data_IF_113373111052
#
_entry.id   IF_113373111052
#
_cell.length_a   1.000
_cell.length_b   1.000
_cell.length_c   1.000
_cell.angle_alpha   90.00
_cell.angle_beta   90.00
_cell.angle_gamma   90.00
#
_symmetry.space_group_name_H-M   'P 1'
#
loop_
_entity.id
_entity.type
_entity.pdbx_description
1 polymer ?
#
# COMPACT_ATOMS: atom_id res chain seq x y z
N UNK A 1 -14.32 -12.01 3.13
CA UNK A 1 -12.86 -11.18 3.09
C UNK A 1 -12.51 -12.11 1.53
N UNK A 2 -12.06 -11.10 0.62
CA UNK A 2 -11.26 -12.03 -0.81
C UNK A 2 -9.68 -12.28 -0.54
N UNK A 3 -10.32 -13.76 -0.89
CA UNK A 3 -8.85 -14.71 -0.76
C UNK A 3 -8.45 -14.07 -2.13
N UNK A 4 -6.91 -14.51 -2.41
CA UNK A 4 -5.85 -14.65 -3.48
C UNK A 4 -5.49 -16.00 -3.20
N UNK A 5 -5.68 -16.99 -4.05
CA UNK A 5 -5.33 -18.42 -4.36
C UNK A 5 -4.95 -18.56 -5.34
N UNK A 6 -4.95 -17.67 -6.70
CA UNK A 6 -4.17 -18.32 -8.12
C UNK A 6 -2.27 -18.34 -7.72
N UNK A 7 -2.06 -17.94 -7.24
CA UNK A 7 -0.36 -17.68 -7.25
C UNK A 7 -0.33 -19.43 -7.31
N UNK A 8 0.73 -19.48 -8.28
CA UNK A 8 1.95 -20.74 -8.12
C UNK A 8 3.09 -20.67 -7.77
N UNK A 9 3.89 -19.47 -8.21
CA UNK A 9 5.35 -18.94 -7.62
C UNK A 9 5.13 -18.15 -5.91
N UNK A 10 4.13 -18.71 -5.42
CA UNK A 10 4.31 -17.70 -4.12
C UNK A 10 3.33 -18.93 -3.01
N UNK A 11 3.25 -18.81 -1.77
CA UNK A 11 2.94 -19.46 -0.86
C UNK A 11 2.58 -18.97 0.59
N UNK A 12 2.06 -18.49 1.43
CA UNK A 12 1.27 -18.45 2.50
C UNK A 12 1.44 -19.81 3.22
N UNK A 13 2.59 -20.36 3.70
CA UNK A 13 2.69 -21.92 4.38
C UNK A 13 2.07 -22.06 5.49
N UNK A 14 2.43 -21.14 6.42
CA UNK A 14 2.15 -20.93 8.06
C UNK A 14 1.99 -19.42 8.69
N UNK A 15 1.53 -19.47 9.43
CA UNK A 15 1.59 -17.97 9.98
C UNK A 15 1.04 -18.46 11.64
N UNK A 16 2.58 -18.32 12.26
CA UNK A 16 2.65 -18.70 13.51
C UNK A 16 3.46 -17.64 14.48
N UNK A 17 2.93 -17.06 15.71
CA UNK A 17 4.04 -16.37 16.47
C UNK A 17 4.45 -15.46 16.00
N UNK A 18 3.65 -14.27 15.28
CA UNK A 18 3.72 -13.13 14.94
C UNK A 18 4.64 -13.12 13.43
N UNK A 19 4.71 -14.24 13.01
CA UNK A 19 6.00 -14.58 11.96
C UNK A 19 5.04 -15.13 10.50
N UNK A 20 5.05 -14.76 9.55
CA UNK A 20 4.74 -15.51 8.13
C UNK A 20 6.17 -16.79 7.38
N UNK A 21 5.67 -17.90 7.22
CA UNK A 21 6.71 -18.94 6.80
C UNK A 21 5.78 -18.98 4.96
N UNK A 22 6.83 -18.55 4.38
CA UNK A 22 6.46 -18.44 2.85
C UNK A 22 7.32 -19.17 2.20
N UNK A 23 6.83 -18.65 1.02
CA UNK A 23 7.67 -19.37 -0.10
C UNK A 23 7.30 -18.80 -1.66
N UNK A 24 8.13 -18.01 -2.41
CA UNK A 24 8.45 -16.93 -2.97
C UNK A 24 9.65 -17.72 -4.41
N UNK A 25 9.01 -18.30 -5.38
CA UNK A 25 9.62 -19.24 -6.08
C UNK A 25 9.94 -20.37 -5.39
N UNK A 26 11.48 -20.64 -5.37
CA UNK A 26 12.29 -21.63 -4.94
C UNK A 26 12.40 -21.28 -3.48
N UNK A 27 12.60 -20.17 -2.53
CA UNK A 27 13.30 -19.83 -1.41
C UNK A 27 11.97 -19.37 -0.39
N UNK A 28 12.44 -20.01 0.58
CA UNK A 28 11.81 -20.27 1.85
C UNK A 28 11.64 -18.82 2.33
N UNK A 29 11.15 -18.03 3.42
CA UNK A 29 10.94 -17.03 3.69
C UNK A 29 10.49 -16.99 4.66
N UNK A 30 10.96 -16.12 6.16
CA UNK A 30 10.01 -15.80 7.46
C UNK A 30 10.27 -14.50 7.34
N UNK A 31 9.18 -14.03 7.41
CA UNK A 31 9.02 -12.20 7.48
C UNK A 31 8.01 -12.27 8.74
N UNK A 32 8.31 -11.02 9.58
CA UNK A 32 7.32 -10.35 10.54
C UNK A 32 6.02 -10.01 10.23
N UNK A 33 5.13 -10.47 11.07
CA UNK A 33 3.45 -10.12 10.51
C UNK A 33 2.67 -9.38 12.02
N UNK A 34 2.63 -8.25 12.14
CA UNK A 34 1.51 -7.84 13.10
C UNK A 34 0.53 -8.11 13.01
N UNK A 35 -0.14 -9.11 12.20
CA UNK A 35 -1.56 -9.16 12.16
C UNK A 35 -1.88 -10.72 12.69
N UNK A 36 -0.33 -11.08 13.30
CA UNK A 36 -0.21 -12.72 13.79
C UNK A 36 0.34 -12.52 15.32
N UNK A 37 -1.31 -12.42 15.82
CA UNK A 37 -0.99 -12.11 17.33
C UNK A 37 -1.56 -13.36 18.30
N UNK A 38 -1.48 -14.73 17.26
CA UNK A 38 -1.81 -16.11 17.93
C UNK A 38 -0.19 -16.75 17.89
N UNK A 39 -0.12 -17.77 18.73
CA UNK A 39 1.32 -18.76 18.88
C UNK A 39 0.49 -20.46 19.06
N UNK A 40 1.09 -20.92 18.52
CA UNK A 40 1.32 -22.36 18.28
C UNK A 40 2.58 -23.17 18.64
N UNK A 41 2.56 -23.94 17.61
CA UNK A 41 3.30 -25.40 17.28
C UNK A 41 3.88 -25.16 15.84
N UNK A 42 5.55 -24.88 15.62
CA UNK A 42 5.91 -24.82 14.64
C UNK A 42 6.23 -26.35 13.86
N UNK A 43 5.44 -26.78 13.34
CA UNK A 43 5.61 -28.37 13.06
C UNK A 43 6.74 -28.53 11.84
N UNK A 44 6.23 -27.09 10.68
CA UNK A 44 6.91 -27.10 9.28
C UNK A 44 8.17 -26.98 9.71
N UNK A 45 9.49 -27.77 8.86
CA UNK A 45 11.24 -27.44 9.16
C UNK A 45 11.64 -26.65 8.60
N UNK A 46 10.49 -26.46 7.60
CA UNK A 46 11.19 -24.52 6.90
C UNK A 46 11.16 -23.94 7.26
N UNK A 47 10.25 -23.74 9.01
CA UNK A 47 10.30 -22.72 9.57
C UNK A 47 12.57 -22.81 10.18
N UNK A 48 13.02 -23.63 10.23
CA UNK A 48 14.34 -24.10 11.13
C UNK A 48 15.53 -23.57 9.96
N UNK A 49 14.73 -24.28 8.51
CA UNK A 49 15.41 -24.01 7.46
C UNK A 49 15.47 -23.74 6.42
N UNK A 50 14.61 -21.87 6.92
CA UNK A 50 14.19 -21.17 5.90
C UNK A 50 15.77 -20.12 4.93
N UNK A 51 15.67 -19.74 3.76
CA UNK A 51 17.06 -19.36 2.33
C UNK A 51 16.51 -17.82 3.38
N UNK A 52 15.63 -17.28 3.80
CA UNK A 52 15.71 -15.79 4.15
C UNK A 52 14.63 -15.77 5.76
N UNK A 53 15.17 -14.89 6.73
CA UNK A 53 14.70 -14.93 8.16
C UNK A 53 14.68 -13.41 8.33
N UNK A 54 14.16 -12.05 7.98
CA UNK A 54 14.33 -10.75 8.38
C UNK A 54 13.54 -10.77 9.95
N UNK A 55 14.13 -9.81 10.89
CA UNK A 55 14.68 -9.56 12.37
C UNK A 55 14.06 -8.23 12.86
N UNK A 56 12.93 -7.71 13.15
CA UNK A 56 12.42 -6.42 13.89
C UNK A 56 13.65 -5.75 14.37
N UNK A 57 14.82 -4.93 14.20
CA UNK A 57 15.22 -4.31 15.47
C UNK A 57 14.42 -3.63 16.44
N UNK A 58 14.52 -3.61 17.91
CA UNK A 58 13.56 -2.74 18.95
C UNK A 58 13.72 -1.31 18.81
N UNK A 59 14.36 -0.70 17.89
CA UNK A 59 14.99 1.06 17.80
C UNK A 59 14.08 1.28 15.94
N UNK A 60 13.49 0.07 15.96
CA UNK A 60 12.73 0.21 14.35
C UNK A 60 13.43 -0.29 12.90
N UNK A 61 12.71 -0.59 11.90
CA UNK A 61 13.59 -0.89 11.03
C UNK A 61 14.18 -2.49 11.04
N UNK A 62 15.06 -3.49 10.84
CA UNK A 62 15.27 -4.94 11.08
C UNK A 62 16.14 -4.77 10.11
N UNK A 63 16.57 -6.30 9.96
CA UNK A 63 17.77 -6.99 9.02
C UNK A 63 17.66 -8.46 8.34
N UNK A 64 17.82 -9.30 7.60
CA UNK A 64 18.12 -10.16 7.06
C UNK A 64 18.81 -10.97 7.94
N UNK A 65 18.61 -11.87 9.00
CA UNK A 65 19.61 -12.53 9.43
C UNK A 65 20.19 -13.82 8.81
N UNK A 66 18.97 -14.43 8.48
CA UNK A 66 19.45 -15.67 7.07
C UNK A 66 19.35 -14.89 5.75
N UNK A 67 20.31 -15.51 5.12
CA UNK A 67 19.96 -14.37 4.04
C UNK A 67 21.03 -15.30 2.70
N UNK A 68 20.25 -16.47 2.51
CA UNK A 68 21.07 -17.29 1.17
C UNK A 68 20.27 -17.43 0.37
N UNK A 69 19.53 -16.57 -0.33
CA UNK A 69 18.34 -15.74 -1.51
C UNK A 69 19.63 -15.18 -2.23
N UNK A 70 19.26 -15.21 -3.63
CA UNK A 70 20.29 -14.07 -4.53
C UNK A 70 19.74 -13.02 -4.10
N UNK A 71 20.54 -11.84 -4.67
CA UNK A 71 20.44 -10.73 -4.73
C UNK A 71 19.34 -10.36 -5.27
N UNK A 72 18.83 -10.33 -6.20
CA UNK A 72 17.39 -10.67 -7.47
C UNK A 72 17.15 -12.43 -7.67
N UNK A 73 15.37 -12.10 -7.52
CA UNK A 73 15.00 -13.15 -8.26
C UNK A 73 13.52 -13.19 -8.79
N UNK A 74 12.79 -13.82 -9.52
CA UNK A 74 11.62 -13.30 -10.40
C UNK A 74 10.33 -14.66 -9.94
N UNK A 75 9.29 -13.91 -9.41
CA UNK A 75 8.26 -14.83 -9.90
C UNK A 75 7.41 -14.56 -10.77
N UNK A 76 6.07 -15.39 -10.58
CA UNK A 76 4.86 -14.86 -11.90
C UNK A 76 3.79 -15.34 -11.64
N UNK A 77 2.44 -14.13 -12.05
CA UNK A 77 1.18 -14.19 -11.60
C UNK A 77 0.55 -14.17 -13.33
N UNK A 78 0.34 -15.46 -13.22
CA UNK A 78 0.01 -15.75 -15.28
C UNK A 78 0.89 -15.27 -15.77
N UNK A 79 1.05 -14.31 -16.27
CA UNK A 79 1.46 -13.83 -17.47
C UNK A 79 2.26 -12.59 -17.37
N UNK A 80 2.24 -11.96 -16.00
CA UNK A 80 2.93 -10.92 -15.37
C UNK A 80 4.32 -11.77 -14.34
N UNK A 81 5.29 -10.62 -14.73
CA UNK A 81 6.51 -11.40 -13.84
C UNK A 81 7.27 -10.57 -13.43
N UNK A 82 7.39 -10.48 -11.78
CA UNK A 82 8.05 -9.59 -11.01
C UNK A 82 8.85 -9.96 -10.58
N UNK A 83 10.28 -9.11 -10.67
CA UNK A 83 11.73 -8.98 -9.59
C UNK A 83 11.58 -8.64 -8.42
N UNK A 84 12.03 -9.53 -8.11
CA UNK A 84 12.15 -9.05 -6.54
C UNK A 84 13.04 -9.53 -5.79
N UNK A 85 13.84 -8.82 -4.63
CA UNK A 85 14.90 -8.51 -3.96
C UNK A 85 14.63 -8.32 -2.14
N UNK A 86 15.37 -8.70 -1.46
CA UNK A 86 15.59 -8.11 -0.07
C UNK A 86 15.61 -6.92 0.02
N UNK A 87 14.89 -6.23 0.82
CA UNK A 87 14.72 -4.97 0.99
C UNK A 87 15.42 -4.98 2.26
N UNK A 88 15.87 -3.38 2.92
CA UNK A 88 16.74 -2.85 3.97
C UNK A 88 15.66 -3.08 5.04
N UNK A 89 13.81 -3.34 4.71
CA UNK A 89 12.90 -3.85 5.49
C UNK A 89 12.45 -5.05 4.86
N UNK A 90 10.98 -5.39 5.85
CA UNK A 90 11.02 -6.66 5.73
C UNK A 90 10.29 -6.98 4.26
N UNK A 91 10.01 -6.77 3.35
CA UNK A 91 9.50 -5.90 2.16
C UNK A 91 10.57 -6.80 0.63
N UNK A 92 10.04 -7.28 0.07
CA UNK A 92 10.68 -8.22 -0.87
C UNK A 92 10.23 -7.62 -2.33
N UNK A 93 9.56 -6.45 -2.34
CA UNK A 93 9.02 -5.67 -4.22
C UNK A 93 7.50 -6.23 -4.06
N UNK A 94 6.61 -7.24 -3.69
CA UNK A 94 5.42 -7.74 -3.49
C UNK A 94 4.83 -7.91 -2.93
N UNK A 95 3.24 -7.32 -2.56
CA UNK A 95 2.35 -7.72 -1.89
C UNK A 95 1.21 -8.72 -2.50
N UNK A 96 1.78 -9.90 -2.66
CA UNK A 96 0.56 -11.14 -3.53
C UNK A 96 -1.05 -11.25 -3.06
N UNK A 97 -1.00 -10.34 -1.81
CA UNK A 97 -2.50 -10.76 -1.21
C UNK A 97 -3.17 -9.06 -2.70
N UNK A 98 -2.59 -8.72 -2.98
CA UNK A 98 -3.12 -7.39 -4.46
C UNK A 98 -3.32 -7.88 -5.31
N UNK A 99 -3.16 -9.28 -5.42
CA UNK A 99 -3.45 -9.73 -6.98
C UNK A 99 -5.16 -10.31 -7.03
N UNK A 100 -6.08 -10.46 -6.11
CA UNK A 100 -7.02 -10.50 -6.16
C UNK A 100 -7.75 -8.76 -6.34
N UNK A 101 -7.27 -7.84 -6.27
CA UNK A 101 -7.87 -6.44 -6.62
C UNK A 101 -7.13 -6.56 -8.30
N UNK A 102 -6.09 -6.84 -8.58
CA UNK A 102 -5.45 -7.17 -9.96
C UNK A 102 -6.67 -7.37 -10.82
N UNK A 103 -7.09 -9.11 -10.64
CA UNK A 103 -8.28 -9.67 -11.06
C UNK A 103 -9.23 -9.11 -11.53
N UNK A 104 -9.99 -8.38 -10.06
CA UNK A 104 -10.91 -7.80 -10.32
C UNK A 104 -10.77 -6.45 -11.01
N UNK A 105 -10.03 -5.45 -11.73
CA UNK A 105 -10.71 -4.29 -11.91
C UNK A 105 -9.72 -4.93 -13.57
N UNK A 106 -8.48 -5.73 -13.67
CA UNK A 106 -8.49 -6.43 -14.99
C UNK A 106 -9.31 -7.11 -15.63
N UNK A 107 -10.62 -7.47 -14.92
CA UNK A 107 -11.89 -7.55 -15.43
C UNK A 107 -12.69 -7.02 -16.12
N UNK A 108 -12.58 -5.90 -15.54
CA UNK A 108 -13.32 -4.73 -15.67
C UNK A 108 -12.89 -4.03 -16.96
N UNK A 109 -11.31 -4.21 -17.18
CA UNK A 109 -10.91 -2.82 -17.82
C UNK A 109 -11.58 -3.92 -19.47
N UNK A 110 -10.71 -5.60 -18.73
CA UNK A 110 -11.15 -6.22 -20.29
C UNK A 110 -12.46 -6.30 -21.06
N UNK A 111 -13.90 -6.20 -20.43
CA UNK A 111 -15.31 -6.32 -20.83
C UNK A 111 -15.36 -4.85 -21.26
N UNK A 112 -14.81 -3.42 -20.21
CA UNK A 112 -14.78 -1.72 -20.97
C UNK A 112 -14.19 -2.13 -22.55
N UNK A 113 -12.85 -2.69 -23.11
CA UNK A 113 -12.37 -2.61 -24.20
C UNK A 113 -13.47 -3.68 -25.23
N UNK A 114 -13.68 -4.73 -24.74
CA UNK A 114 -14.27 -5.58 -25.39
C UNK A 114 -15.55 -4.78 -26.07
N UNK A 115 -16.35 -4.13 -25.67
CA UNK A 115 -17.98 -3.28 -25.10
C UNK A 115 -17.52 -2.33 -26.51
N UNK A 116 -16.20 -1.52 -26.25
CA UNK A 116 -16.09 -0.61 -26.74
C UNK A 116 -14.15 -0.67 -26.89
N UNK A 117 -14.22 -1.03 -28.26
CA UNK A 117 -12.54 -1.25 -28.76
C UNK A 117 -12.14 0.17 -29.40
N UNK A 118 -12.62 1.20 -29.53
CA UNK A 118 -12.11 2.24 -29.46
C UNK A 118 -11.93 3.33 -28.70
N UNK A 119 -12.50 3.14 -28.02
CA UNK A 119 -12.31 3.67 -26.52
C UNK A 119 -11.17 3.39 -25.59
N UNK A 120 -10.19 4.40 -25.69
CA UNK A 120 -9.03 4.33 -24.53
C UNK A 120 -9.70 4.06 -23.09
N UNK A 121 -9.03 3.01 -21.88
CA UNK A 121 -9.54 3.12 -21.43
C UNK A 121 -7.94 3.57 -20.15
N UNK A 122 -8.31 5.15 -19.59
CA UNK A 122 -7.52 5.53 -18.50
C UNK A 122 -7.70 5.24 -17.39
N UNK A 123 -5.97 4.93 -16.69
CA UNK A 123 -6.26 4.33 -15.28
C UNK A 123 -5.14 4.92 -14.51
N UNK A 124 -5.66 6.46 -13.60
CA UNK A 124 -4.84 6.43 -12.62
C UNK A 124 -3.99 5.64 -11.34
N UNK A 125 -3.62 5.21 -11.33
CA UNK A 125 -2.67 4.55 -9.62
C UNK A 125 -1.55 5.29 -9.21
N UNK A 126 -1.90 5.40 -8.07
CA UNK A 126 -1.52 6.35 -6.51
C UNK A 126 -0.62 5.57 -5.80
N UNK A 127 0.88 6.06 -5.39
CA UNK A 127 1.36 5.48 -4.64
C UNK A 127 1.37 3.93 -5.17
N UNK A 128 1.54 3.92 -6.43
CA UNK A 128 1.69 2.70 -7.21
C UNK A 128 3.01 1.74 -7.29
N UNK A 129 4.18 1.99 -6.06
CA UNK A 129 5.55 1.14 -5.96
C UNK A 129 6.00 0.23 -6.58
N UNK A 130 6.18 -0.96 -7.11
CA UNK A 130 7.26 -1.83 -8.12
C UNK A 130 5.92 -1.72 -8.95
N UNK A 131 4.72 -1.26 -9.23
CA UNK A 131 3.99 -1.08 -10.35
C UNK A 131 3.44 -2.66 -10.66
N UNK A 132 2.71 -3.61 -9.70
CA UNK A 132 1.72 -4.94 -9.68
C UNK A 132 0.82 -4.32 -10.37
N UNK A 133 -0.22 -3.25 -9.82
CA UNK A 133 -1.21 -3.20 -10.17
C UNK A 133 -1.20 -2.02 -11.57
N UNK A 134 -0.34 -1.28 -12.19
CA UNK A 134 0.28 -1.18 -12.74
C UNK A 134 0.50 -2.26 -14.06
N UNK A 135 0.83 -3.15 -13.60
CA UNK A 135 1.17 -4.32 -14.85
C UNK A 135 0.17 -4.66 -15.28
N UNK A 136 -0.84 -5.38 -14.32
CA UNK A 136 -2.28 -6.05 -14.27
C UNK A 136 -2.92 -5.23 -15.53
N UNK A 137 -3.08 -3.85 -14.61
CA UNK A 137 -4.17 -2.64 -15.60
C UNK A 137 -3.31 -2.81 -17.14
N UNK A 138 -2.31 -2.56 -17.54
CA UNK A 138 -1.20 -2.77 -18.94
C UNK A 138 -1.63 -3.88 -19.34
N UNK A 139 -1.41 -5.00 -19.33
CA UNK A 139 -1.76 -6.03 -19.45
C UNK A 139 -3.09 -6.10 -19.74
N UNK A 140 -4.21 -5.65 -19.32
CA UNK A 140 -5.69 -5.71 -19.57
C UNK A 140 -6.08 -4.91 -20.73
N UNK A 141 -5.09 -3.79 -20.89
CA UNK A 141 -5.32 -3.31 -22.10
C UNK A 141 -5.42 -1.55 -21.59
N UNK A 142 -5.34 -1.14 -20.74
CA UNK A 142 -5.14 0.56 -20.46
C UNK A 142 -4.10 1.17 -20.59
N UNK A 143 -4.37 2.41 -20.51
CA UNK A 143 -3.63 3.30 -20.77
C UNK A 143 -3.28 3.88 -18.96
N UNK A 144 -1.83 3.53 -18.28
CA UNK A 144 -2.10 3.80 -17.33
C UNK A 144 -0.49 4.67 -16.60
N UNK A 145 -1.11 6.16 -15.53
CA UNK A 145 -0.52 6.88 -15.01
C UNK A 145 0.01 6.29 -13.77
N UNK A 146 1.02 5.87 -13.70
CA UNK A 146 1.95 5.21 -12.56
C UNK A 146 2.47 6.58 -11.30
N UNK A 147 2.38 6.34 -10.48
CA UNK A 147 2.70 7.86 -9.93
C UNK A 147 3.44 7.16 -8.06
N UNK A 148 4.73 7.57 -8.29
CA UNK A 148 4.94 7.32 -7.02
C UNK A 148 6.23 7.84 -6.50
N UNK A 149 5.91 8.39 -4.85
CA UNK A 149 7.84 9.59 -4.62
C UNK A 149 8.84 9.31 -4.55
N UNK A 150 9.31 7.78 -4.89
CA UNK A 150 10.20 6.86 -4.89
C UNK A 150 11.15 6.78 -6.58
N UNK A 151 11.74 7.53 -7.01
CA UNK A 151 12.60 7.14 -8.26
C UNK A 151 12.89 5.39 -8.29
N UNK A 152 12.98 4.96 -7.11
CA UNK A 152 13.90 3.46 -6.87
C UNK A 152 12.57 2.41 -7.14
N UNK A 153 11.34 2.84 -6.88
CA UNK A 153 9.97 2.03 -7.11
C UNK A 153 9.50 2.33 -8.48
N UNK A 154 9.64 3.19 -9.33
CA UNK A 154 9.42 3.73 -10.50
C UNK A 154 10.27 2.96 -11.51
N UNK A 155 11.35 2.99 -11.12
CA UNK A 155 12.44 1.93 -11.85
C UNK A 155 12.37 0.99 -12.08
N UNK A 156 11.67 -0.10 -10.82
CA UNK A 156 11.48 -1.21 -10.48
C UNK A 156 10.18 -1.72 -11.54
N UNK A 157 9.13 -1.08 -11.37
CA UNK A 157 8.07 -0.59 -12.07
C UNK A 157 8.01 -1.05 -13.27
N UNK A 158 9.24 0.44 -14.07
CA UNK A 158 9.49 -0.39 -15.46
C UNK A 158 10.13 -1.19 -15.69
N UNK A 159 10.86 -2.22 -14.76
CA UNK A 159 11.52 -3.44 -14.99
C UNK A 159 10.54 -4.39 -14.86
N UNK A 160 9.75 -4.03 -13.83
CA UNK A 160 8.34 -5.57 -13.76
C UNK A 160 7.57 -5.62 -15.31
N UNK A 161 7.27 -4.06 -15.91
CA UNK A 161 6.52 -4.36 -16.93
C UNK A 161 7.49 -4.97 -18.20
N UNK A 162 8.80 -4.40 -18.44
CA UNK A 162 9.69 -4.59 -19.10
C UNK A 162 9.43 -6.51 -19.18
N UNK A 163 9.93 -7.04 -18.26
CA UNK A 163 10.08 -8.63 -17.89
C UNK A 163 8.91 -9.20 -18.33
N UNK A 164 7.58 -8.55 -18.12
CA UNK A 164 5.94 -8.95 -18.04
C UNK A 164 5.94 -8.78 -19.46
N UNK A 165 6.95 -8.56 -20.58
CA UNK A 165 6.76 -8.12 -21.99
C UNK A 165 5.90 -6.80 -22.36
N UNK A 166 5.49 -6.59 -21.68
CA UNK A 166 4.53 -4.84 -21.72
C UNK A 166 5.78 -3.34 -21.52
N UNK A 167 6.76 -3.61 -22.26
CA UNK A 167 7.95 -2.88 -22.49
C UNK A 167 7.10 -1.28 -23.11
N UNK A 168 6.21 -1.57 -24.39
CA UNK A 168 5.64 -0.98 -25.05
C UNK A 168 4.25 -0.30 -24.73
N UNK A 169 3.97 -0.81 -23.74
CA UNK A 169 2.23 -0.64 -22.67
C UNK A 169 2.66 0.97 -22.43
N UNK A 170 1.27 1.25 -22.78
CA UNK A 170 1.19 2.83 -23.04
C UNK A 170 0.72 3.60 -21.34
N UNK A 171 2.55 3.35 -20.76
CA UNK A 171 2.74 3.92 -19.65
C UNK A 171 3.37 5.13 -19.30
N UNK A 172 2.42 5.75 -18.37
CA UNK A 172 3.14 7.14 -17.70
C UNK A 172 3.73 7.27 -16.63
N UNK A 173 5.29 7.13 -16.75
CA UNK A 173 5.73 7.00 -14.83
C UNK A 173 6.24 8.37 -14.69
N UNK A 174 6.15 8.49 -13.16
CA UNK A 174 5.63 9.95 -12.28
C UNK A 174 6.38 9.46 -11.31
N UNK A 175 7.47 10.20 -10.71
CA UNK A 175 8.21 10.33 -9.73
C UNK A 175 7.97 11.68 -8.74
N UNK A 176 6.90 11.52 -7.97
CA UNK A 176 6.29 12.75 -7.47
C UNK A 176 5.29 12.24 -6.31
N UNK A 177 5.45 13.41 -5.40
CA UNK A 177 4.04 13.72 -4.42
C UNK A 177 2.63 13.10 -5.37
N UNK A 178 1.91 12.01 -4.37
CA UNK A 178 0.45 11.85 -5.10
C UNK A 178 -0.51 12.71 -4.83
N UNK A 179 -0.39 13.91 -3.36
CA UNK A 179 -1.69 14.65 -3.72
C UNK A 179 -1.31 16.05 -4.17
N UNK A 180 0.11 16.15 -4.56
CA UNK A 180 0.72 17.46 -5.32
C UNK A 180 0.27 17.31 -6.71
N UNK A 181 0.72 15.80 -7.53
CA UNK A 181 0.19 15.56 -8.66
C UNK A 181 -1.20 15.52 -8.87
N UNK A 182 -2.10 14.96 -7.81
CA UNK A 182 -3.79 15.26 -8.17
C UNK A 182 -4.13 16.31 -8.52
N UNK A 183 -3.63 17.35 -7.35
CA UNK A 183 -4.40 18.68 -7.45
C UNK A 183 -3.59 18.86 -8.94
N UNK A 184 -2.38 19.07 -9.48
CA UNK A 184 -1.96 19.30 -10.86
C UNK A 184 -2.69 18.81 -11.74
N UNK A 185 -3.56 17.60 -11.89
CA UNK A 185 -4.32 16.77 -12.74
C UNK A 185 -5.61 17.29 -12.92
N UNK A 186 -6.18 17.88 -11.40
CA UNK A 186 -7.22 18.49 -11.21
C UNK A 186 -7.29 19.85 -12.12
N UNK A 187 -6.33 20.75 -11.82
CA UNK A 187 -5.93 21.91 -13.06
C UNK A 187 -5.81 21.89 -14.03
N UNK A 188 -5.20 20.94 -14.77
CA UNK A 188 -4.75 20.56 -15.90
C UNK A 188 -6.23 20.29 -16.62
N UNK A 189 -7.47 20.25 -16.05
CA UNK A 189 -8.83 19.04 -16.84
C UNK A 189 -8.59 17.79 -16.96
N UNK A 190 -7.71 16.76 -15.89
CA UNK A 190 -7.12 15.65 -16.64
C UNK A 190 -8.75 14.20 -16.36
N UNK A 191 -8.91 13.67 -16.96
CA UNK A 191 -9.60 12.38 -16.25
C UNK A 191 -9.13 10.82 -16.31
N UNK A 192 -9.73 9.94 -15.40
CA UNK A 192 -9.32 8.52 -15.36
C UNK A 192 -10.73 7.89 -15.40
N UNK A 193 -10.47 6.95 -15.91
CA UNK A 193 -11.80 6.09 -16.26
C UNK A 193 -11.60 5.10 -14.91
N UNK A 194 -10.33 4.46 -14.41
CA UNK A 194 -10.35 4.09 -12.96
C UNK A 194 -9.11 4.63 -11.93
N UNK A 195 -9.45 4.55 -11.02
CA UNK A 195 -8.20 5.19 -9.75
C UNK A 195 -7.78 4.06 -8.78
N UNK A 196 -6.88 4.03 -9.07
CA UNK A 196 -5.82 3.14 -7.45
C UNK A 196 -5.25 3.51 -6.70
N UNK A 197 -5.44 3.64 -5.47
CA UNK A 197 -4.78 4.12 -4.39
C UNK A 197 -4.80 3.10 -3.28
N UNK A 198 -2.58 3.28 -3.58
CA UNK A 198 -2.51 2.41 -1.83
C UNK A 198 -1.47 2.95 -0.99
N UNK A 199 -2.14 3.58 -0.44
CA UNK A 199 -1.37 5.09 0.74
C UNK A 199 -0.44 4.64 1.76
N UNK A 200 0.38 4.78 2.35
CA UNK A 200 0.88 4.06 2.84
C UNK A 200 0.41 4.83 4.55
N UNK A 201 -0.31 4.10 5.49
CA UNK A 201 -0.27 4.29 6.88
C UNK A 201 0.54 5.18 7.75
N UNK A 202 1.85 5.17 7.59
CA UNK A 202 2.78 6.21 7.56
C UNK A 202 3.47 6.65 6.66
N UNK A 203 4.24 8.32 6.44
CA UNK A 203 5.51 8.35 5.53
C UNK A 203 5.65 9.90 5.87
N UNK A 204 6.90 9.96 5.57
CA UNK A 204 7.55 11.51 5.59
C UNK A 204 7.98 11.85 4.04
N UNK A 205 7.91 13.45 3.85
CA UNK A 205 8.02 13.78 2.65
C UNK A 205 9.39 14.46 2.90
N UNK A 206 10.35 14.80 1.49
CA UNK A 206 11.77 15.26 1.46
C UNK A 206 11.64 16.30 2.58
N UNK A 207 10.70 16.98 3.02
CA UNK A 207 11.07 18.66 3.56
C UNK A 207 10.06 18.44 4.75
N UNK A 208 10.31 16.70 5.45
CA UNK A 208 9.75 16.76 6.74
C UNK A 208 8.55 16.64 7.36
N UNK A 209 7.37 16.60 6.00
CA UNK A 209 5.94 16.67 6.14
C UNK A 209 5.98 15.27 6.14
N UNK A 210 5.00 15.00 7.47
CA UNK A 210 4.15 13.81 8.15
C UNK A 210 2.99 13.38 7.15
N UNK A 211 3.01 12.29 6.62
CA UNK A 211 1.94 11.64 6.27
C UNK A 211 0.82 10.57 7.11
N UNK A 212 -0.36 10.68 7.80
CA UNK A 212 -0.45 9.79 8.44
C UNK A 212 -1.79 9.56 7.59
N UNK A 213 -2.48 7.95 7.27
CA UNK A 213 -3.58 7.68 6.42
C UNK A 213 -4.78 8.82 7.18
N UNK A 214 -4.78 8.10 8.53
CA UNK A 214 -6.01 8.60 9.23
C UNK A 214 -6.91 10.17 9.32
N UNK A 215 -4.99 10.59 8.96
CA UNK A 215 -5.67 12.18 8.70
C UNK A 215 -5.88 12.94 7.40
N UNK A 216 -4.96 12.02 6.55
CA UNK A 216 -5.33 12.51 4.91
C UNK A 216 -5.88 11.58 4.11
N UNK A 217 -6.35 10.34 4.61
CA UNK A 217 -6.89 9.63 3.60
C UNK A 217 -8.51 10.30 2.95
N UNK A 218 -9.36 10.88 3.62
CA UNK A 218 -10.61 11.50 3.24
C UNK A 218 -10.46 12.77 2.16
N UNK A 219 -9.44 13.66 2.53
CA UNK A 219 -9.39 14.65 1.61
C UNK A 219 -8.85 13.98 0.20
N UNK A 220 -7.24 13.05 0.51
CA UNK A 220 -7.07 12.46 -0.60
C UNK A 220 -8.23 11.62 -1.17
N UNK A 221 -9.26 11.37 -1.10
CA UNK A 221 -9.53 10.46 -1.44
C UNK A 221 -10.86 11.43 -2.39
N UNK A 222 -11.22 12.03 -1.47
CA UNK A 222 -11.72 13.51 -2.51
C UNK A 222 -11.18 14.12 -3.45
N UNK A 223 -10.45 14.97 -3.56
CA UNK A 223 -8.98 15.07 -4.41
C UNK A 223 -9.15 14.01 -5.39
N UNK A 224 -9.23 12.94 -5.41
CA UNK A 224 -8.42 11.19 -6.30
C UNK A 224 -9.93 11.44 -7.21
N UNK A 225 -11.21 11.12 -6.90
CA UNK A 225 -12.52 11.04 -7.18
C UNK A 225 -13.23 12.38 -8.20
N UNK A 226 -12.58 13.19 -7.55
CA UNK A 226 -12.57 14.64 -8.58
C UNK A 226 -11.73 14.27 -10.17
N UNK A 227 -11.08 13.39 -10.09
CA UNK A 227 -10.38 13.03 -11.16
C UNK A 227 -11.37 11.38 -11.94
N UNK A 228 -12.01 11.71 -11.89
CA UNK A 228 -12.78 10.12 -12.41
C UNK A 228 -13.56 11.04 -13.42
N UNK A 229 -13.82 9.90 -14.62
CA UNK A 229 -14.34 10.72 -16.19
C UNK A 229 -15.53 10.49 -15.95
N UNK A 230 -16.22 11.51 -16.64
CA UNK A 230 -17.78 11.14 -16.83
C UNK A 230 -18.63 10.19 -16.91
N UNK A 231 -18.04 9.13 -17.60
CA UNK A 231 -18.20 6.94 -17.50
C UNK A 231 -17.04 6.45 -17.26
N UNK A 232 -17.15 6.47 -15.43
CA UNK A 232 -15.65 6.08 -15.21
C UNK A 232 -15.98 4.32 -14.50
N UNK A 233 -14.95 4.05 -14.88
CA UNK A 233 -15.12 2.52 -14.63
C UNK A 233 -14.99 1.73 -13.08
N UNK A 234 -13.98 2.14 -12.60
CA UNK A 234 -13.76 2.21 -11.16
C UNK A 234 -13.33 2.85 -10.40
N UNK A 235 -13.50 2.88 -8.79
CA UNK A 235 -12.19 3.60 -8.18
C UNK A 235 -12.00 2.59 -6.83
N UNK A 236 -10.52 2.41 -6.41
CA UNK A 236 -10.24 1.57 -5.69
C UNK A 236 -9.22 1.90 -4.43
N UNK A 237 -9.65 1.65 -3.06
CA UNK A 237 -8.66 2.00 -1.87
C UNK A 237 -7.89 0.98 -1.03
N UNK A 238 -6.87 1.13 -0.98
CA UNK A 238 -6.24 0.17 -0.54
C UNK A 238 -6.30 0.65 1.24
N UNK A 239 -5.67 -0.20 2.13
CA UNK A 239 -4.96 0.09 3.10
C UNK A 239 -4.65 -0.96 4.22
N UNK A 240 -3.41 -0.79 4.51
CA UNK A 240 -2.62 -1.95 5.65
C UNK A 240 -2.47 -1.37 6.98
N UNK A 241 -3.39 -0.25 7.26
CA UNK A 241 -3.68 0.55 8.71
C UNK A 241 -4.70 -0.19 9.55
N UNK A 242 -3.74 -0.51 10.64
CA UNK A 242 -4.41 -1.28 11.68
C UNK A 242 -5.31 -0.02 12.43
N UNK A 243 -6.69 -0.31 12.78
CA UNK A 243 -7.97 0.40 12.75
C UNK A 243 -8.84 1.14 12.09
N UNK A 244 -8.15 1.04 10.24
CA UNK A 244 -8.95 1.43 9.72
C UNK A 244 -10.24 0.08 8.81
N UNK A 245 -10.93 0.09 9.13
CA UNK A 245 -11.74 -0.80 8.95
C UNK A 245 -12.52 -0.97 7.24
N UNK A 246 -12.58 -2.05 6.85
CA UNK A 246 -13.14 -1.77 5.29
C UNK A 246 -14.43 -0.91 5.21
N UNK A 247 -15.33 -0.98 6.36
CA UNK A 247 -16.45 -0.05 6.35
C UNK A 247 -16.05 1.61 6.08
N UNK A 248 -14.99 2.10 6.93
CA UNK A 248 -14.67 3.26 6.90
C UNK A 248 -14.56 3.74 5.33
N UNK A 249 -13.55 2.68 4.56
CA UNK A 249 -13.10 3.49 3.64
C UNK A 249 -13.83 3.29 2.40
N UNK A 250 -14.92 2.17 2.55
CA UNK A 250 -15.92 2.44 1.72
C UNK A 250 -16.93 3.83 1.87
N UNK A 251 -17.50 3.89 3.16
CA UNK A 251 -17.69 4.60 3.51
C UNK A 251 -17.46 6.70 2.66
N UNK A 252 -15.66 6.91 3.14
CA UNK A 252 -15.19 7.57 2.53
C UNK A 252 -15.31 7.69 0.61
N UNK A 253 -14.89 6.86 0.49
CA UNK A 253 -15.26 6.55 -1.08
C UNK A 253 -16.57 6.78 -1.79
N UNK A 254 -17.61 6.56 -0.97
CA UNK A 254 -18.84 6.31 -1.47
C UNK A 254 -19.46 8.24 -1.26
N UNK A 255 -18.63 9.12 -0.41
CA UNK A 255 -19.14 10.70 0.02
C UNK A 255 -18.36 10.84 -1.38
N UNK A 256 -17.38 10.18 -1.31
CA UNK A 256 -16.57 11.25 -2.81
C UNK A 256 -17.25 10.82 -3.72
N UNK A 257 -17.47 9.90 -4.35
CA UNK A 257 -18.20 9.97 -5.58
C UNK A 257 -19.57 9.91 -5.33
N UNK A 258 -20.39 10.91 -4.64
CA UNK A 258 -21.66 11.74 -4.64
C UNK A 258 -22.59 10.62 -4.38
N UNK A 259 -22.64 9.78 -3.43
CA UNK A 259 -23.80 8.56 -3.17
C UNK A 259 -24.03 7.63 -4.46
N UNK A 260 -23.15 7.73 -5.63
CA UNK A 260 -23.77 6.72 -6.69
C UNK A 260 -22.89 5.51 -6.64
N UNK A 261 -23.43 4.68 -7.49
CA UNK A 261 -22.67 3.11 -7.71
C UNK A 261 -23.34 2.32 -7.04
N UNK A 262 -21.85 1.43 -7.53
CA UNK A 262 -22.02 0.23 -6.02
C UNK A 262 -20.37 0.21 -5.30
N UNK A 263 -20.51 -0.24 -4.41
CA UNK A 263 -19.66 -0.01 -3.25
C UNK A 263 -19.60 -1.66 -2.33
N UNK A 264 -18.04 -2.03 -2.39
CA UNK A 264 -17.83 -3.20 -1.69
C UNK A 264 -16.92 -2.84 -1.23
N UNK A 265 -16.46 -2.85 -0.29
CA UNK A 265 -15.20 -3.12 1.23
C UNK A 265 -15.33 -4.29 1.75
N UNK A 266 -14.10 -4.58 1.69
CA UNK A 266 -13.39 -5.95 2.67
C UNK A 266 -12.41 -6.39 3.33
N UNK A 267 -11.50 -7.38 3.82
CA UNK A 267 -10.61 -7.25 4.10
C UNK A 267 -10.16 -8.32 2.78
N UNK A 268 -9.02 -8.27 2.67
CA UNK A 268 -8.27 -8.84 1.52
C UNK A 268 -6.65 -9.98 2.11
N UNK A 269 -6.71 -11.16 2.08
CA UNK A 269 -6.06 -12.19 2.93
C UNK A 269 -5.64 -13.06 1.69
N UNK A 270 -4.62 -13.73 2.44
CA UNK A 270 -4.01 -15.29 1.68
C UNK A 270 -4.24 -16.54 2.36
N UNK A 271 -4.34 -17.62 2.05
CA UNK A 271 -5.17 -19.03 2.26
C UNK A 271 -2.93 -19.28 3.10
N UNK A 272 -3.82 -19.61 4.03
CA UNK A 272 -2.42 -20.51 5.02
C UNK A 272 -2.79 -21.84 4.44
N UNK A 273 -1.84 -22.42 4.02
CA UNK A 273 -1.43 -23.92 3.42
C UNK A 273 -1.66 -24.90 4.05
N UNK A 274 -1.13 -24.82 5.83
CA UNK A 274 -0.77 -25.57 6.91
C UNK A 274 -2.36 -25.48 7.42
N UNK A 275 -3.09 -24.81 7.48
CA UNK A 275 -4.19 -24.75 8.28
C UNK A 275 -5.65 -24.55 7.19
N UNK A 276 -5.36 -24.42 6.07
CA UNK A 276 -6.67 -23.93 5.51
C UNK A 276 -7.06 -22.37 5.69
N UNK A 277 -6.75 -21.76 7.12
CA UNK A 277 -7.29 -20.90 7.20
C UNK A 277 -6.95 -19.56 6.21
N UNK A 278 -7.71 -18.43 6.85
CA UNK A 278 -6.93 -17.61 5.69
C UNK A 278 -6.65 -15.98 6.89
N UNK A 279 -5.09 -15.81 6.49
CA UNK A 279 -4.74 -14.71 7.05
C UNK A 279 -4.89 -13.31 6.63
N UNK A 280 -5.51 -12.19 7.32
CA UNK A 280 -6.13 -11.15 6.83
C UNK A 280 -4.99 -10.14 6.13
N UNK A 281 -4.70 -10.11 5.31
CA UNK A 281 -3.33 -8.98 5.52
C UNK A 281 -3.47 -7.74 4.67
N UNK A 282 -4.48 -7.33 4.64
CA UNK A 282 -5.20 -5.45 4.05
C UNK A 282 -6.72 -5.62 4.19
N UNK A 283 -6.68 -4.40 4.02
CA UNK A 283 -8.16 -4.13 3.50
C UNK A 283 -8.24 -3.25 2.23
N UNK A 284 -9.81 -3.39 1.43
CA UNK A 284 -10.22 -2.59 -0.13
C UNK A 284 -11.39 -2.46 0.14
N UNK A 285 -11.55 -1.40 -0.45
CA UNK A 285 -13.05 -0.97 -1.06
C UNK A 285 -12.75 -0.32 -2.31
N UNK A 286 -13.86 -1.11 -3.14
CA UNK A 286 -13.80 -1.45 -4.07
C UNK A 286 -15.47 -0.72 -4.95
N UNK A 287 -15.54 0.42 -5.77
CA UNK A 287 -16.60 1.25 -6.27
C UNK A 287 -16.51 1.37 -7.39
N UNK A 288 -17.73 0.80 -8.15
CA UNK A 288 -17.96 0.94 -9.81
C UNK A 288 -19.37 1.85 -10.16
N UNK A 289 -19.43 2.55 -11.18
CA UNK A 289 -20.92 2.71 -11.47
C UNK A 289 -22.16 2.30 -11.35
N UNK A 290 -21.95 1.26 -11.54
CA UNK A 290 -23.06 -0.04 -11.30
C UNK A 290 -22.68 -1.03 -10.68
N UNK A 291 -23.87 -2.24 -10.43
CA UNK A 291 -23.21 -3.42 -10.07
C UNK A 291 -22.36 -4.04 -11.01
N UNK A 292 -21.37 -4.45 -10.12
CA UNK A 292 -20.75 -5.25 -11.39
C UNK A 292 -21.49 -6.84 -11.89
N UNK A 293 -21.39 -7.38 -12.70
CA UNK A 293 -21.86 -8.71 -13.19
C UNK A 293 -21.89 -9.93 -11.87
N UNK A 294 -22.93 -10.35 -12.08
CA UNK A 294 -22.89 -11.29 -10.76
C UNK A 294 -21.95 -12.35 -11.15
N UNK A 295 -21.01 -12.89 -9.93
CA UNK A 295 -20.06 -13.73 -10.53
C UNK A 295 -18.91 -13.16 -10.07
N UNK A 296 -18.65 -11.71 -9.66
CA UNK A 296 -17.40 -11.32 -9.09
C UNK A 296 -18.00 -10.89 -7.14
N UNK A 297 -17.85 -12.08 -6.74
CA UNK A 297 -17.55 -11.20 -5.07
C UNK A 297 -18.73 -10.82 -4.59
N UNK A 298 -18.80 -11.66 -3.63
CA UNK A 298 -19.81 -11.32 -2.55
C UNK A 298 -19.94 -10.42 -1.37
N UNK A 299 -20.02 -9.17 -1.28
CA UNK A 299 -19.81 -8.82 0.31
C UNK A 299 -20.35 -6.98 0.13
N UNK A 300 -21.36 -7.09 0.53
CA UNK A 300 -22.30 -6.01 -0.06
C UNK A 300 -22.69 -4.75 0.48
N UNK A 301 -22.31 -3.74 0.48
CA UNK A 301 -23.17 -2.14 0.65
C UNK A 301 -24.09 -1.62 -0.08
N UNK A 302 -25.33 -2.37 -0.17
CA UNK A 302 -26.60 -1.71 -0.96
C UNK A 302 -27.32 -0.72 -0.14
N UNK A 303 -26.55 0.45 -1.26
CA UNK A 303 -27.93 1.46 -0.87
C UNK A 303 -28.99 0.86 -1.47
N UNK A 304 -30.07 0.79 -1.03
CA UNK A 304 -31.55 0.53 -1.63
C UNK A 304 -31.85 1.98 -1.68
N UNK A 305 -31.58 2.35 -3.22
CA UNK A 305 -31.96 3.52 -3.83
C UNK A 305 -33.90 3.49 -3.02
N UNK A 306 -34.07 4.65 -2.52
CA UNK A 306 -34.95 5.21 -2.23
C UNK A 306 -35.71 5.38 -3.36
N UNK A 307 -36.84 4.63 -4.30
CA UNK A 307 -37.52 4.64 -4.75
C UNK A 307 -38.36 7.00 -4.80
N UNK A 308 -37.59 7.16 -6.04
CA UNK A 308 -38.94 8.13 -6.28
C UNK A 308 -39.93 8.07 -7.03
N UNK A 309 -40.80 7.06 -6.67
CA UNK A 309 -41.99 6.75 -6.68
C UNK A 309 -42.97 8.58 -6.84
N UNK A 310 -43.04 9.07 -7.51
CA UNK A 310 -44.14 10.19 -8.14
C UNK A 310 -45.33 9.64 -8.10
N UNK A 311 -46.03 9.32 -6.58
CA UNK A 311 -47.62 9.16 -6.51
C UNK A 311 -47.51 10.49 -5.37
N UNK A 312 -48.25 11.35 -6.32
CA UNK A 312 -49.12 12.78 -5.36
C UNK A 312 -50.16 11.61 -4.87
N UNK A 313 -50.09 11.91 -3.34
CA UNK A 313 -51.55 11.57 -2.45
C UNK A 313 -52.59 13.27 -2.46
N UNK A 314 -53.83 13.10 -3.48
CA UNK A 314 -54.02 13.91 -3.13
C UNK A 314 -55.17 13.73 -1.89
N UNK A 315 -55.42 15.03 -1.03
CA UNK A 315 -56.09 15.16 0.42
C UNK A 315 -55.73 14.17 0.96
N UNK A 316 -55.64 14.98 2.44
CA UNK A 316 -56.49 15.01 3.45
C UNK A 316 -55.15 16.16 4.69
N UNK A 317 -55.64 17.47 4.58
CA UNK A 317 -55.23 18.46 5.72
C UNK A 317 -55.49 17.61 6.82
N UNK A 318 -55.03 17.42 7.68
CA UNK A 318 -55.34 17.43 9.11
C UNK A 318 -53.99 17.94 10.39
N UNK A 319 -54.53 18.67 10.84
CA UNK A 319 -54.00 19.57 12.18
C UNK A 319 -52.66 18.57 12.65
N UNK A 320 -51.76 18.87 12.88
CA UNK A 320 -50.91 19.03 13.90
C UNK A 320 -49.81 20.03 13.68
N UNK A 321 -50.14 21.24 13.87
CA UNK A 321 -49.01 22.14 14.22
C UNK A 321 -49.52 23.19 15.46
N UNK A 322 -48.96 23.54 16.25
CA UNK A 322 -48.69 24.26 17.44
C UNK A 322 -48.41 23.53 18.68
N UNK A 323 -47.33 23.64 19.15
CA UNK A 323 -47.11 24.42 20.61
C UNK A 323 -45.58 24.43 20.75
N UNK A 324 -44.91 25.17 20.49
CA UNK A 324 -43.59 26.11 21.07
C UNK A 324 -43.65 26.89 21.41
N UNK A 325 -43.77 27.71 22.78
CA UNK A 325 -43.92 29.25 22.93
C UNK A 325 -43.57 29.02 24.18
N UNK A 326 -42.17 29.22 24.51
CA UNK A 326 -41.52 30.24 26.05
C UNK A 326 -42.65 30.25 26.73
N UNK A 327 -42.35 30.03 28.42
CA UNK A 327 -42.15 31.23 29.42
C UNK A 327 -41.11 31.12 30.24
N UNK A 328 -40.22 31.98 30.49
CA UNK A 328 -39.80 31.80 31.25
C UNK A 328 -39.83 32.45 32.65
N UNK A 329 -40.14 32.39 33.86
CA UNK A 329 -39.96 33.03 35.09
C UNK A 329 -39.40 31.49 36.43
N UNK A 330 -38.41 32.85 37.29
CA UNK A 330 -38.05 32.33 38.44
C UNK A 330 -38.84 31.96 39.38
N UNK A 331 -38.68 31.15 40.22
CA UNK A 331 -38.26 30.77 41.83
C UNK A 331 -38.06 30.18 42.45
N UNK A 332 -37.44 30.65 43.67
CA UNK A 332 -37.10 29.81 44.50
C UNK A 332 -37.59 28.75 45.49
N UNK A 333 -37.00 27.53 46.09
CA UNK A 333 -36.84 26.99 47.15
C UNK A 333 -37.01 25.68 47.57
N UNK A 334 -36.14 24.94 48.12
CA UNK A 334 -36.69 24.01 49.29
C UNK A 334 -36.53 22.50 48.77
N UNK A 335 -35.01 22.14 49.35
CA UNK A 335 -34.82 21.14 49.83
C UNK A 335 -35.32 19.70 49.64
N UNK A 336 -34.13 18.61 49.83
CA UNK A 336 -33.75 17.49 50.15
C UNK A 336 -33.95 15.88 49.42
N UNK A 337 -33.07 15.60 49.97
CA UNK A 337 -32.37 13.87 50.00
C UNK A 337 -32.62 13.02 48.72
N UNK A 338 -30.72 12.48 48.45
CA UNK A 338 -30.60 11.89 48.76
C UNK A 338 -31.21 10.83 47.61
N UNK A 339 -30.16 10.15 47.07
CA UNK A 339 -29.06 9.04 46.77
C UNK A 339 -28.08 8.83 45.78
N UNK A 340 -26.69 8.95 45.67
CA UNK A 340 -25.74 8.58 45.25
C UNK A 340 -25.80 7.36 44.81
N UNK A 341 -25.32 7.54 42.79
CA UNK A 341 -24.81 6.39 42.24
C UNK A 341 -23.41 7.42 41.36
N UNK A 342 -22.50 6.71 42.04
CA UNK A 342 -21.10 6.72 41.21
C UNK A 342 -20.73 6.45 39.99
N UNK A 343 -20.55 7.25 39.06
CA UNK A 343 -19.66 7.04 38.09
C UNK A 343 -18.31 7.41 38.02
N UNK A 344 -17.67 6.14 38.32
CA UNK A 344 -16.36 5.27 37.69
C UNK A 344 -16.01 6.23 37.00
N UNK A 345 -14.91 7.29 36.85
CA UNK A 345 -14.11 7.62 35.77
C UNK A 345 -12.42 6.49 36.16
N UNK A 346 -12.39 6.20 35.33
CA UNK A 346 -10.90 5.11 35.01
C UNK A 346 -9.90 6.25 34.85
N UNK A 347 -8.82 6.46 35.86
CA UNK A 347 -7.45 7.68 35.84
C UNK A 347 -6.55 6.64 35.81
N UNK A 348 -5.83 6.10 35.06
CA UNK A 348 -4.83 5.40 34.73
C UNK A 348 -3.53 6.26 35.08
N UNK A 349 -2.72 6.65 36.53
CA UNK A 349 -1.21 6.77 37.01
C UNK A 349 -0.68 6.19 37.17
N UNK A 350 0.36 6.00 36.61
CA UNK A 350 1.53 5.42 36.33
C UNK A 350 2.62 5.93 37.20
N UNK A 351 3.38 5.76 38.62
CA UNK A 351 3.97 6.03 38.54
C UNK A 351 5.30 5.84 38.80
N UNK A 352 6.59 6.37 38.10
CA UNK A 352 7.67 6.40 38.08
C UNK A 352 8.67 6.55 39.23
N UNK A 353 8.88 5.59 39.51
CA UNK A 353 10.08 5.49 40.37
C UNK A 353 11.44 5.53 40.04
N UNK A 354 11.93 6.74 40.36
CA UNK A 354 12.99 6.76 40.20
C UNK A 354 13.91 6.14 41.30
N UNK A 355 15.15 5.15 41.31
CA UNK A 355 16.03 4.73 41.83
C UNK A 355 17.08 5.83 41.39
N UNK A 356 17.24 6.16 42.47
CA UNK A 356 18.94 6.91 42.95
C UNK A 356 19.92 5.85 43.85
N UNK A 357 21.35 5.57 43.16
CA UNK A 357 22.32 4.83 43.66
C UNK A 357 22.62 5.35 44.86
N UNK A 358 22.83 4.31 46.22
CA UNK A 358 23.40 4.72 47.18
C UNK A 358 24.68 4.61 47.42
N UNK A 359 25.25 5.48 47.59
CA UNK A 359 27.05 5.14 47.95
C UNK A 359 27.48 4.66 49.43
N UNK A 360 27.85 3.56 49.95
CA UNK A 360 28.86 3.25 50.74
C UNK A 360 29.23 1.94 50.40
N UNK A 361 30.93 2.04 50.60
CA UNK A 361 32.26 1.77 51.31
C UNK A 361 32.26 0.49 51.14
N UNK A 362 33.84 0.25 50.87
CA UNK A 362 35.22 0.08 51.43
C UNK A 362 35.64 -1.20 51.42
N UNK A 363 37.22 -1.07 51.61
CA UNK A 363 38.16 -1.60 51.57
C UNK A 363 38.63 -2.88 50.55
N UNK A 364 39.52 -3.26 49.88
CA UNK A 364 40.55 -2.94 50.08
C UNK A 364 41.61 -4.15 49.85
N UNK A 365 43.28 -4.23 49.14
CA UNK A 365 44.28 -5.02 48.93
C UNK A 365 44.94 -4.68 47.78
N UNK A 366 46.20 -4.63 47.88
CA UNK A 366 47.15 -3.58 47.31
C UNK A 366 47.72 -5.28 46.08
N UNK A 367 48.52 -5.06 45.37
CA UNK A 367 49.16 -6.12 44.49
C UNK A 367 50.07 -4.70 43.27
N UNK A 368 51.15 -4.69 42.96
CA UNK A 368 52.27 -3.50 42.51
C UNK A 368 52.18 -4.78 40.87
N UNK A 369 52.57 -3.63 40.38
CA UNK A 369 53.90 -3.33 39.29
C UNK A 369 53.24 -3.86 37.90
N UNK A 370 53.42 -2.99 36.57
CA UNK A 370 54.61 -2.06 36.50
C UNK A 370 54.79 -1.65 34.54
N UNK A 371 54.75 -0.68 34.26
CA UNK A 371 55.27 -0.39 32.98
C UNK A 371 54.61 -0.51 31.67
N UNK A 372 54.21 0.87 31.15
CA UNK A 372 54.85 1.40 30.22
C UNK A 372 55.05 1.30 29.22
N UNK A 373 53.87 2.83 28.36
CA UNK A 373 54.47 2.34 26.83
C UNK A 373 53.15 3.42 25.64
N UNK A 374 53.73 4.50 25.67
CA UNK A 374 53.61 5.51 24.57
C UNK A 374 52.18 5.67 23.61
N UNK A 375 51.71 6.49 23.92
CA UNK A 375 50.95 7.76 22.77
C UNK A 375 51.33 7.11 21.18
N UNK A 376 50.12 7.00 20.51
CA UNK A 376 50.52 7.20 19.15
C UNK A 376 48.82 7.56 18.22
N UNK A 377 48.98 8.99 18.11
CA UNK A 377 47.37 9.49 17.03
C UNK A 377 48.04 9.81 16.33
N UNK A 378 47.39 9.06 15.58
CA UNK A 378 47.18 8.67 13.23
C UNK A 378 45.81 9.37 13.24
N UNK A 379 45.99 10.40 12.70
CA UNK A 379 44.86 11.37 12.09
C UNK A 379 45.34 10.52 10.43
N UNK A 380 43.92 10.79 9.38
CA UNK A 380 44.50 10.01 8.30
C UNK A 380 43.42 11.22 7.36
N UNK A 381 43.96 12.13 6.89
CA UNK A 381 43.48 13.11 5.65
C UNK A 381 43.59 12.29 4.68
N UNK A 382 41.98 13.17 4.19
CA UNK A 382 41.45 12.58 2.57
C UNK A 382 42.95 13.06 1.48
N UNK A 383 43.20 12.64 0.71
CA UNK A 383 43.55 13.31 -0.92
C UNK A 383 43.35 12.79 -1.93
N UNK A 384 42.23 13.81 -2.63
CA UNK A 384 41.69 13.44 -4.29
C UNK A 384 42.87 13.45 -5.12
N UNK A 385 42.76 12.06 -5.91
CA UNK A 385 43.45 12.21 -6.92
C UNK A 385 42.91 13.16 -8.17
N UNK A 386 43.14 13.80 -9.09
CA UNK A 386 42.20 13.60 -10.52
C UNK A 386 43.73 13.18 -11.11
N UNK A 387 43.85 12.72 -12.13
CA UNK A 387 44.44 12.12 -13.16
C UNK A 387 43.71 12.07 -14.61
N UNK A 388 44.20 13.29 -15.47
CA UNK A 388 43.79 13.55 -16.89
C UNK A 388 44.52 12.32 -17.52
N UNK A 389 43.40 11.46 -18.93
CA UNK A 389 43.97 11.17 -20.10
C UNK A 389 43.47 11.75 -20.97
N UNK A 390 44.11 12.24 -21.50
CA UNK A 390 43.63 13.31 -23.35
C UNK A 390 43.63 11.91 -24.51
N UNK A 391 43.17 12.64 -25.32
CA UNK A 391 43.00 12.33 -27.19
C UNK A 391 43.84 11.39 -27.38
N UNK A 392 43.20 10.66 -28.17
CA UNK A 392 43.81 10.49 -29.39
C UNK A 392 42.88 10.19 -30.20
N UNK A 393 43.04 10.71 -31.09
CA UNK A 393 41.96 10.92 -32.81
C UNK A 393 43.32 9.89 -33.82
N UNK A 394 42.97 9.23 -34.09
CA UNK A 394 43.41 9.07 -35.77
C UNK A 394 42.39 8.46 -37.03
N UNK A 395 42.23 9.55 -38.20
CA UNK A 395 42.44 9.02 -39.08
C UNK A 395 42.61 8.29 -39.82
N UNK A 396 41.70 7.92 -40.87
CA UNK A 396 42.20 7.17 -42.39
C UNK A 396 40.91 6.69 -43.20
N UNK A 397 40.75 7.04 -43.66
CA UNK A 397 40.89 7.79 -45.62
C UNK A 397 40.03 5.98 -45.94
N UNK A 398 39.20 6.84 -47.06
CA UNK A 398 39.01 7.17 -48.39
C UNK A 398 39.39 5.99 -49.32
N UNK A 399 38.67 5.02 -49.55
CA UNK A 399 38.48 5.15 -51.35
C UNK A 399 37.94 3.99 -51.75
N UNK A 400 37.00 4.09 -53.39
CA UNK A 400 36.55 3.36 -54.24
C UNK A 400 36.10 2.28 -54.16
N UNK A 401 34.72 1.82 -54.66
CA UNK A 401 34.86 2.83 -56.29
C UNK A 401 33.19 1.74 -56.83
N UNK A 402 33.06 2.57 -57.44
CA UNK A 402 31.63 2.62 -58.65
C UNK A 402 31.86 1.10 -59.02
N UNK A 403 30.37 1.12 -59.45
CA UNK A 403 29.53 0.29 -61.28
C UNK A 403 29.12 -1.22 -60.63
N UNK A 404 27.89 -1.06 -61.35
CA UNK A 404 27.78 -2.37 -61.58
C UNK A 404 26.12 -2.63 -61.68
N UNK A 405 25.98 -1.90 -63.10
CA UNK A 405 24.18 -2.87 -63.39
C UNK A 405 23.51 -3.87 -64.23
N UNK A 406 22.40 -3.94 -63.63
CA UNK A 406 21.45 -5.56 -64.53
C UNK A 406 20.37 -5.87 -63.57
N UNK A 407 19.33 -5.43 -63.87
CA UNK A 407 18.41 -5.80 -64.79
C UNK A 407 18.07 -7.22 -64.84
N UNK A 408 16.94 -8.03 -64.87
CA UNK A 408 16.03 -8.51 -65.43
C UNK A 408 15.28 -9.91 -64.56
N UNK A 409 14.52 -9.88 -64.66
CA UNK A 409 13.18 -11.03 -64.65
C UNK A 409 12.66 -10.85 -63.31
#
# INVERSE_FOLDING_TARGET
MWICDDWKDYELIDADGGERLERWGDYILVRPDPQIIWSGEREDSRWKNADGVYRRSRSGGGRWVVSRMPEEWCINYGKLVFKLRPMGFKHTGLFPEQAVNWDWFSALIKDRRLKCPDREVSVLNLFAYTGGATAAAAAAGASVCHVDASKGMVGAAKENLRLSGLADAPVRYIVDDCKKFVEREIRRGRRYDGIIMDPPSYGRGPSGEVWKLEECADELIGLAASLLSDDPLFFLVNSYTTGLSPASMGYMVMRAVGLRGHMEAQEIGLRVTSTGLCLPAGASARWTPEKAPEGTFAGTFTRTAAGTDDETPSGRAGKFAEKANVENTHKESGNNSGRNIASETYKAGGAVRRHTPDKSANAGVAGKSGSGGKAGKASFSAKSNKSNMKRKANKANTENGRKGKGAGV
#
